data_IF_847963389276
#
_entry.id   IF_847963389276
#
_cell.length_a   1.000
_cell.length_b   1.000
_cell.length_c   1.000
_cell.angle_alpha   90.00
_cell.angle_beta   90.00
_cell.angle_gamma   90.00
#
_symmetry.space_group_name_H-M   'P 1'
#
loop_
_entity.id
_entity.type
_entity.pdbx_description
1 polymer ?
#
# COMPACT_ATOMS: atom_id res chain seq x y z
N UNK A 1 -20.70 13.74 -6.11
CA UNK A 1 -20.02 14.64 -4.63
C UNK A 1 -19.78 12.89 -4.35
N UNK A 2 -18.48 12.76 -4.40
CA UNK A 2 -17.86 11.34 -3.63
C UNK A 2 -17.95 11.99 -2.05
N UNK A 3 -18.83 11.07 -1.09
CA UNK A 3 -18.50 11.20 0.28
C UNK A 3 -17.94 9.69 0.55
N UNK A 4 -16.95 10.41 1.30
CA UNK A 4 -16.22 9.34 1.97
C UNK A 4 -16.35 9.30 3.43
N UNK A 5 -17.10 8.08 3.71
CA UNK A 5 -17.12 7.81 5.49
C UNK A 5 -15.95 7.55 5.87
N UNK A 6 -15.49 8.14 7.26
CA UNK A 6 -14.95 7.91 8.37
C UNK A 6 -15.31 6.52 8.17
N UNK A 7 -14.36 5.73 8.77
CA UNK A 7 -14.54 4.17 9.60
C UNK A 7 -15.04 3.95 10.60
N UNK A 8 -15.96 5.48 11.59
CA UNK A 8 -16.78 5.53 12.60
C UNK A 8 -17.98 5.69 12.48
N UNK A 9 -18.71 5.31 12.73
CA UNK A 9 -20.49 6.08 13.10
C UNK A 9 -20.74 6.22 14.53
N UNK A 10 -21.35 7.03 14.41
CA UNK A 10 -22.60 7.52 15.76
C UNK A 10 -24.08 6.65 15.73
N UNK A 11 -23.81 5.67 16.44
CA UNK A 11 -25.35 4.75 16.12
C UNK A 11 -25.91 4.35 17.79
N UNK A 12 -27.26 4.93 18.13
CA UNK A 12 -27.88 4.94 19.11
C UNK A 12 -26.79 5.63 20.62
N UNK A 13 -26.58 6.44 20.45
CA UNK A 13 -24.90 7.26 20.94
C UNK A 13 -24.11 6.62 21.83
N UNK A 14 -23.45 5.78 21.03
CA UNK A 14 -22.34 4.42 20.85
C UNK A 14 -21.24 4.97 19.69
N UNK A 15 -20.41 5.00 19.61
CA UNK A 15 -19.13 5.54 18.73
C UNK A 15 -18.99 3.42 18.42
N UNK A 16 -19.33 3.51 16.74
CA UNK A 16 -18.74 2.30 16.74
C UNK A 16 -17.63 2.20 15.50
N UNK A 17 -17.05 1.96 15.59
CA UNK A 17 -15.61 1.32 14.86
C UNK A 17 -16.04 0.42 13.78
N UNK A 18 -16.46 0.97 12.25
CA UNK A 18 -16.42 -0.16 10.99
C UNK A 18 -15.08 -0.35 10.59
N UNK A 19 -13.64 -0.24 11.06
CA UNK A 19 -12.52 -0.72 10.60
C UNK A 19 -12.12 -2.64 11.75
N UNK A 20 -12.97 -3.30 11.70
CA UNK A 20 -12.84 -4.28 12.54
C UNK A 20 -12.06 -5.36 11.41
N UNK A 21 -11.22 -4.75 10.49
CA UNK A 21 -10.08 -5.73 9.59
C UNK A 21 -8.93 -4.81 9.61
N UNK A 22 -8.02 -4.94 10.71
CA UNK A 22 -6.45 -4.16 10.24
C UNK A 22 -5.98 -5.42 9.66
N UNK A 23 -6.50 -5.27 7.98
CA UNK A 23 -5.46 -6.27 6.92
C UNK A 23 -4.17 -5.46 7.01
N UNK A 24 -3.41 -5.49 7.55
CA UNK A 24 -2.40 -4.90 7.17
C UNK A 24 -2.01 -4.89 6.12
N UNK A 25 -1.96 -3.84 5.02
CA UNK A 25 -2.17 -3.13 3.83
C UNK A 25 -0.61 -3.57 3.51
N UNK A 26 -0.26 -4.78 3.36
CA UNK A 26 0.58 -5.07 2.82
C UNK A 26 0.91 -5.01 1.47
N UNK A 27 1.94 -4.06 1.30
CA UNK A 27 2.02 -4.13 -0.62
C UNK A 27 1.80 -5.63 -1.43
N UNK A 28 0.67 -5.73 -2.23
CA UNK A 28 0.63 -6.60 -3.32
C UNK A 28 1.50 -6.36 -3.74
N UNK A 29 2.40 -7.53 -4.32
CA UNK A 29 3.20 -7.44 -5.53
C UNK A 29 2.54 -7.42 -6.86
N UNK A 30 2.17 -6.56 -7.24
CA UNK A 30 1.41 -6.79 -8.37
C UNK A 30 2.45 -7.12 -10.02
N UNK A 31 3.46 -7.41 -9.78
CA UNK A 31 4.45 -7.86 -11.28
C UNK A 31 5.61 -8.73 -10.19
N UNK A 32 5.86 -9.97 -11.39
CA UNK A 32 6.51 -10.77 -11.77
C UNK A 32 7.73 -10.17 -11.90
N UNK A 33 8.18 -9.02 -12.73
CA UNK A 33 9.15 -8.23 -13.73
C UNK A 33 10.07 -7.84 -12.76
N UNK A 34 11.21 -8.24 -12.64
CA UNK A 34 12.36 -7.77 -12.08
C UNK A 34 13.02 -6.41 -12.68
N UNK A 35 12.90 -5.37 -12.10
CA UNK A 35 12.92 -4.06 -12.69
C UNK A 35 14.34 -3.62 -13.07
N UNK A 36 14.74 -3.46 -14.08
CA UNK A 36 16.41 -3.34 -14.56
C UNK A 36 17.01 -2.26 -13.84
N UNK A 37 15.90 -1.14 -13.47
CA UNK A 37 16.33 -0.17 -12.44
C UNK A 37 15.57 0.04 -11.23
N UNK A 38 15.83 0.08 -10.03
CA UNK A 38 15.86 0.42 -8.89
C UNK A 38 16.18 2.03 -8.20
N UNK A 39 15.34 2.57 -7.39
CA UNK A 39 15.39 3.63 -6.06
C UNK A 39 16.16 3.40 -5.50
N UNK A 40 17.28 3.78 -5.17
CA UNK A 40 17.94 3.75 -3.45
C UNK A 40 16.98 4.78 -2.47
N UNK A 41 17.69 4.34 -0.92
CA UNK A 41 16.78 5.32 0.03
C UNK A 41 17.04 6.95 -0.21
N UNK A 42 17.87 7.42 -1.09
CA UNK A 42 18.08 8.96 -1.20
C UNK A 42 16.91 9.10 -2.20
N UNK A 43 16.35 8.79 -3.49
CA UNK A 43 15.80 9.10 -4.12
C UNK A 43 16.44 8.75 -5.74
N UNK A 44 17.88 7.79 -5.83
CA UNK A 44 18.65 7.93 -6.66
C UNK A 44 18.35 6.77 -7.29
N UNK A 45 18.03 6.65 -8.66
CA UNK A 45 18.39 5.82 -9.84
C UNK A 45 18.98 5.15 -10.04
N UNK A 46 19.61 3.79 -9.83
CA UNK A 46 20.39 2.76 -9.41
C UNK A 46 20.07 1.49 -10.37
N UNK A 47 20.94 0.32 -10.94
CA UNK A 47 21.08 -0.59 -11.40
C UNK A 47 20.63 -1.36 -10.68
N UNK A 48 19.66 -2.23 -10.67
CA UNK A 48 18.77 -3.38 -10.44
C UNK A 48 20.33 -4.51 -9.83
N UNK A 49 20.86 -4.64 -8.89
CA UNK A 49 21.99 -5.95 -8.40
C UNK A 49 20.77 -7.28 -9.10
N UNK A 50 19.75 -7.29 -8.67
CA UNK A 50 18.88 -8.53 -8.65
C UNK A 50 18.17 -8.72 -10.53
N UNK A 51 18.64 -7.73 -11.31
CA UNK A 51 18.74 -7.66 -13.13
C UNK A 51 19.54 -8.88 -13.61
N UNK A 52 19.37 -10.05 -13.90
CA UNK A 52 19.80 -10.78 -15.43
C UNK A 52 19.66 -10.74 -16.46
N UNK A 53 20.37 -10.55 -17.22
CA UNK A 53 19.45 -10.71 -18.54
C UNK A 53 19.53 -11.67 -18.85
N UNK A 54 18.52 -11.93 -19.02
CA UNK A 54 17.36 -13.44 -19.16
C UNK A 54 18.32 -13.57 -21.17
#
# INVERSE_FOLDING_TARGET
MKITFSGKVLRDDKIISLDDQEKEDKPKVISETTPKFIQDHKGTWIKNPEWSFN
#
